data_IF_495290277465
#
_entry.id   IF_495290277465
#
_cell.length_a   1.000
_cell.length_b   1.000
_cell.length_c   1.000
_cell.angle_alpha   90.00
_cell.angle_beta   90.00
_cell.angle_gamma   90.00
#
_symmetry.space_group_name_H-M   'P 1'
#
loop_
_entity.id
_entity.type
_entity.pdbx_description
1 polymer ?
#
# COMPACT_ATOMS: atom_id res chain seq x y z
N UNK A 1 5.08 -12.48 12.71
CA UNK A 1 3.75 -12.19 11.64
C UNK A 1 4.17 -11.17 11.14
N UNK A 2 3.15 -10.36 10.93
CA UNK A 2 3.22 -8.42 10.21
C UNK A 2 3.92 -7.60 11.42
N UNK A 3 3.78 -8.20 12.49
CA UNK A 3 4.63 -7.05 13.48
C UNK A 3 6.24 -6.69 12.90
N UNK A 4 6.80 -8.52 12.98
CA UNK A 4 7.95 -8.05 12.55
C UNK A 4 8.75 -7.58 11.33
N UNK A 5 7.85 -7.88 10.29
CA UNK A 5 7.81 -7.59 8.64
C UNK A 5 8.63 -6.70 8.25
N UNK A 6 8.12 -5.39 8.73
CA UNK A 6 9.08 -4.35 8.28
C UNK A 6 10.26 -4.16 8.45
N UNK A 7 10.88 -4.74 9.80
CA UNK A 7 12.10 -4.37 10.13
C UNK A 7 12.90 -5.73 9.61
N UNK A 8 12.55 -6.86 9.68
CA UNK A 8 13.10 -7.88 8.63
C UNK A 8 13.29 -7.97 7.04
N UNK A 9 12.63 -6.91 6.68
CA UNK A 9 12.34 -7.01 5.28
C UNK A 9 13.42 -5.77 4.93
N UNK A 10 13.70 -4.58 5.87
CA UNK A 10 13.98 -3.36 5.52
C UNK A 10 16.00 -4.41 6.31
N UNK A 11 15.93 -5.06 7.19
CA UNK A 11 17.16 -5.99 7.67
C UNK A 11 18.27 -6.46 6.50
N UNK A 12 17.29 -7.41 5.74
CA UNK A 12 17.48 -8.49 4.88
C UNK A 12 17.80 -7.38 3.29
N UNK A 13 17.21 -5.94 3.21
CA UNK A 13 17.31 -5.15 2.26
C UNK A 13 18.67 -4.46 2.31
N UNK A 14 19.32 -4.24 3.17
CA UNK A 14 20.71 -3.56 3.93
C UNK A 14 21.85 -4.12 3.73
N UNK A 15 21.22 -5.40 3.64
CA UNK A 15 22.62 -6.70 3.25
C UNK A 15 22.91 -6.77 2.37
N UNK A 16 21.83 -6.29 0.87
CA UNK A 16 22.64 -6.74 -0.43
C UNK A 16 22.26 -5.16 -1.01
N UNK A 17 22.15 -4.10 -0.44
CA UNK A 17 21.72 -2.84 -0.59
C UNK A 17 21.98 -1.66 0.20
N UNK A 18 23.40 -1.03 0.28
CA UNK A 18 23.44 -0.31 1.50
C UNK A 18 22.98 0.93 1.84
N UNK A 19 22.72 1.55 -0.04
CA UNK A 19 21.93 2.73 -0.05
C UNK A 19 20.59 2.71 -0.74
N UNK A 20 19.93 1.51 -0.49
CA UNK A 20 18.92 1.27 -0.87
C UNK A 20 17.69 1.25 0.20
N UNK A 21 16.93 2.61 0.37
CA UNK A 21 15.59 2.35 1.59
C UNK A 21 14.48 1.72 0.86
N UNK A 22 13.67 1.51 1.63
CA UNK A 22 12.21 1.42 1.73
C UNK A 22 11.27 2.17 2.72
N UNK A 23 10.40 2.20 1.97
CA UNK A 23 9.19 3.02 2.56
C UNK A 23 7.71 2.36 2.33
N UNK A 24 6.83 2.34 3.72
CA UNK A 24 5.75 1.81 3.26
C UNK A 24 4.66 2.75 3.65
N UNK A 25 3.49 2.25 2.83
CA UNK A 25 2.28 3.87 3.05
C UNK A 25 0.66 2.59 3.05
N UNK A 26 -0.18 3.11 4.08
CA UNK A 26 -1.57 2.61 4.19
C UNK A 26 -2.37 3.67 3.18
N UNK A 27 -3.32 2.95 2.15
CA UNK A 27 -4.30 3.41 1.60
C UNK A 27 -5.58 2.71 1.74
N UNK A 28 -6.37 3.12 2.46
CA UNK A 28 -7.61 1.94 2.71
C UNK A 28 -8.39 2.97 3.00
N UNK A 29 -9.97 2.31 2.73
CA UNK A 29 -11.19 2.35 3.08
C UNK A 29 -11.71 2.49 4.59
N UNK A 30 -10.78 1.77 5.33
CA UNK A 30 -11.26 1.90 6.66
C UNK A 30 -11.12 3.18 7.29
N UNK A 31 -11.13 3.06 9.03
CA UNK A 31 -10.66 3.94 9.53
C UNK A 31 -9.95 4.05 10.04
N UNK A 32 -9.33 5.47 9.81
CA UNK A 32 -8.16 6.00 10.47
C UNK A 32 -7.64 5.58 11.78
N UNK A 33 -7.92 6.17 12.59
CA UNK A 33 -8.25 5.79 14.08
C UNK A 33 -7.30 3.85 14.27
N UNK A 34 -8.14 3.44 13.72
CA UNK A 34 -8.28 2.24 13.68
C UNK A 34 -6.61 1.41 13.64
N UNK A 35 -6.14 2.24 12.51
CA UNK A 35 -5.15 1.60 11.76
C UNK A 35 -4.13 2.31 12.51
N UNK A 36 -4.10 3.90 13.10
CA UNK A 36 -3.11 4.36 13.81
C UNK A 36 -3.26 4.02 15.10
N UNK A 37 -3.64 3.12 15.65
CA UNK A 37 -3.34 2.42 16.51
C UNK A 37 -2.88 0.78 16.88
N UNK A 38 -2.63 0.98 15.71
CA UNK A 38 -1.95 -0.52 15.81
C UNK A 38 -0.16 -0.60 16.19
N UNK A 39 0.16 -1.71 16.67
CA UNK A 39 1.67 -1.81 16.66
C UNK A 39 2.94 -1.57 15.58
N UNK A 40 1.86 -1.89 14.96
CA UNK A 40 2.81 -1.41 13.17
C UNK A 40 2.51 0.09 12.41
N UNK A 41 2.09 1.08 13.14
CA UNK A 41 1.60 2.24 12.89
C UNK A 41 2.37 3.09 12.13
N UNK A 42 3.70 2.71 12.86
CA UNK A 42 5.03 3.39 13.40
C UNK A 42 6.14 3.22 12.09
N UNK A 43 5.54 2.24 11.46
CA UNK A 43 6.07 1.73 10.18
C UNK A 43 5.99 2.20 8.71
N UNK A 44 4.75 3.01 9.05
CA UNK A 44 4.27 3.94 7.63
C UNK A 44 4.62 5.23 7.68
N UNK A 45 5.10 5.54 6.64
CA UNK A 45 5.57 7.38 6.11
C UNK A 45 4.29 7.98 6.26
N UNK A 46 3.28 7.52 5.87
CA UNK A 46 2.06 7.91 5.84
C UNK A 46 0.74 7.13 5.81
N UNK A 47 -0.38 7.11 6.15
CA UNK A 47 -1.82 6.54 6.21
C UNK A 47 -2.67 7.40 5.65
N UNK A 48 -3.55 7.02 4.25
CA UNK A 48 -4.53 7.58 3.72
C UNK A 48 -6.06 6.50 4.06
N UNK A 49 -6.29 6.94 5.41
CA UNK A 49 -8.06 6.24 5.47
C UNK A 49 -8.71 7.26 5.93
N UNK A 50 -10.26 6.72 5.76
CA UNK A 50 -11.55 7.53 6.43
C UNK A 50 -11.55 8.13 7.89
N UNK A 51 -11.46 9.28 8.03
CA UNK A 51 -11.52 10.18 9.11
C UNK A 51 -12.87 10.71 9.92
N UNK A 52 -13.01 10.80 10.80
CA UNK A 52 -14.26 11.75 11.45
C UNK A 52 -14.12 12.83 11.78
N UNK A 53 -14.89 13.41 12.15
CA UNK A 53 -15.02 15.10 12.80
C UNK A 53 -15.34 14.39 13.96
N UNK A 54 -14.54 14.91 15.56
CA UNK A 54 -15.10 14.83 16.70
C UNK A 54 -15.93 15.79 17.16
N UNK A 55 -16.13 15.86 17.98
CA UNK A 55 -16.49 17.55 19.02
C UNK A 55 -15.76 17.76 19.60
N UNK A 56 -15.88 18.57 21.10
CA UNK A 56 -15.16 19.26 21.78
C UNK A 56 -14.88 17.38 23.07
N UNK A 57 -16.18 16.96 22.67
CA UNK A 57 -16.48 16.15 24.16
C UNK A 57 -16.06 14.67 23.56
N UNK A 58 -14.98 14.75 21.94
CA UNK A 58 -14.58 13.65 21.06
C UNK A 58 -15.66 12.38 20.90
N UNK A 59 -16.57 13.18 20.58
CA UNK A 59 -18.23 12.40 20.16
C UNK A 59 -18.12 12.57 18.58
N UNK A 60 -18.19 11.11 17.68
CA UNK A 60 -18.31 11.45 16.28
C UNK A 60 -19.52 12.36 15.91
N UNK A 61 -19.15 13.80 14.83
CA UNK A 61 -19.87 14.45 14.85
C UNK A 61 -20.68 14.02 13.35
N UNK A 62 -19.70 14.10 11.97
CA UNK A 62 -19.83 13.87 10.83
C UNK A 62 -18.68 13.19 10.26
N UNK A 63 -18.54 12.54 8.97
CA UNK A 63 -17.57 11.94 8.32
C UNK A 63 -16.87 13.39 7.70
N UNK A 64 -15.22 13.44 7.81
CA UNK A 64 -14.38 14.35 7.28
C UNK A 64 -13.51 14.48 6.18
N UNK A 65 -13.33 13.01 6.11
CA UNK A 65 -12.52 12.61 4.98
C UNK A 65 -12.92 10.81 4.81
N UNK A 66 -13.31 10.89 3.15
CA UNK A 66 -14.10 9.38 2.60
C UNK A 66 -12.30 9.25 2.05
N UNK A 67 -12.12 8.03 1.83
CA UNK A 67 -11.26 6.94 1.00
C UNK A 67 -11.60 5.79 0.24
N UNK A 68 -12.20 6.62 -0.98
CA UNK A 68 -12.85 5.60 -2.13
C UNK A 68 -11.82 4.66 -2.59
N UNK A 69 -12.66 3.64 -3.39
CA UNK A 69 -11.68 2.62 -4.59
C UNK A 69 -10.93 3.33 -5.44
N UNK A 70 -11.52 4.99 -6.38
CA UNK A 70 -11.19 5.62 -6.51
C UNK A 70 -10.31 6.51 -6.17
N UNK A 71 -10.35 7.10 -4.78
CA UNK A 71 -8.87 7.62 -4.24
C UNK A 71 -7.50 6.83 -4.02
N UNK A 72 -7.61 5.80 -4.52
CA UNK A 72 -6.50 4.92 -3.85
C UNK A 72 -5.80 5.22 -4.65
N UNK A 73 -5.99 5.38 -6.39
CA UNK A 73 -5.07 5.43 -7.30
C UNK A 73 -4.54 6.83 -7.29
N UNK A 74 -5.24 7.75 -7.35
CA UNK A 74 -4.74 9.44 -6.77
C UNK A 74 -3.73 8.97 -5.71
N UNK A 75 -3.73 8.13 -4.75
CA UNK A 75 -2.55 8.19 -3.87
C UNK A 75 -0.82 8.03 -4.13
N UNK A 76 -1.71 6.47 -4.86
CA UNK A 76 -0.31 6.26 -5.60
C UNK A 76 0.10 7.28 -6.29
N UNK A 77 -0.42 8.23 -7.16
CA UNK A 77 0.41 9.40 -7.58
C UNK A 77 0.90 9.97 -6.88
N UNK A 78 -0.06 10.20 -5.89
CA UNK A 78 0.83 11.17 -4.78
C UNK A 78 2.26 10.71 -4.22
N UNK A 79 1.98 9.74 -3.77
CA UNK A 79 3.27 8.84 -3.48
C UNK A 79 4.30 9.03 -4.42
N UNK A 80 4.14 9.13 -6.13
CA UNK A 80 5.10 8.89 -7.12
C UNK A 80 5.68 9.73 -7.25
N UNK A 81 5.24 11.39 -6.48
CA UNK A 81 5.30 12.77 -7.18
C UNK A 81 5.85 13.45 -6.02
N UNK A 82 6.01 12.74 -4.94
CA UNK A 82 6.44 13.13 -3.24
C UNK A 82 5.51 13.67 -2.73
N UNK A 83 4.33 14.07 -2.72
CA UNK A 83 2.87 14.72 -2.57
C UNK A 83 2.95 13.71 -1.70
N UNK A 84 3.51 13.99 0.01
CA UNK A 84 3.31 13.03 1.03
C UNK A 84 3.60 13.92 2.04
N UNK A 85 2.69 13.52 3.26
CA UNK A 85 2.81 14.11 4.94
C UNK A 85 2.26 15.31 4.44
N UNK A 86 1.97 15.92 5.80
CA UNK A 86 1.24 16.86 6.26
C UNK A 86 0.49 18.32 5.40
N UNK A 87 1.84 18.37 4.85
CA UNK A 87 2.03 19.86 3.78
C UNK A 87 0.80 19.59 2.59
N UNK A 88 1.03 18.40 2.06
CA UNK A 88 -0.50 17.98 1.00
C UNK A 88 -1.57 17.47 2.12
N UNK A 89 -1.99 17.11 3.06
CA UNK A 89 -3.12 16.48 3.67
C UNK A 89 -4.04 17.81 3.40
N UNK A 90 -5.39 16.90 2.91
CA UNK A 90 -6.76 18.37 2.80
C UNK A 90 -6.22 18.41 1.58
N UNK A 91 -5.71 18.35 0.15
CA UNK A 91 -5.07 18.81 -0.77
C UNK A 91 -4.71 17.50 -2.13
N UNK A 92 -6.22 17.36 -2.54
CA UNK A 92 -6.62 16.30 -3.19
C UNK A 92 -6.07 16.43 -4.58
N UNK A 93 -6.05 17.61 -4.90
CA UNK A 93 -5.58 18.30 -6.17
C UNK A 93 -4.39 18.54 -6.27
N UNK A 94 -3.52 18.75 -5.50
CA UNK A 94 -1.92 18.82 -5.88
C UNK A 94 -1.52 17.65 -6.63
N UNK A 95 -1.64 16.53 -6.44
CA UNK A 95 -1.35 15.75 -7.71
C UNK A 95 -1.36 15.88 -9.29
N UNK A 96 -2.35 16.92 -9.18
CA UNK A 96 -2.76 17.51 -11.25
C UNK A 96 -1.17 18.16 -11.31
N UNK A 97 -0.65 19.15 -9.80
CA UNK A 97 0.59 19.68 -10.35
C UNK A 97 1.72 18.58 -11.75
N UNK A 98 1.65 19.35 -12.73
CA UNK A 98 2.75 18.82 -13.52
C UNK A 98 4.27 18.19 -13.01
N UNK A 99 4.49 17.37 -13.01
CA UNK A 99 6.07 16.95 -12.46
C UNK A 99 6.82 16.01 -13.62
N UNK A 100 7.91 16.47 -13.95
CA UNK A 100 8.80 15.78 -15.21
C UNK A 100 9.08 14.73 -14.56
N UNK A 101 8.93 13.27 -15.40
CA UNK A 101 8.97 11.71 -15.02
C UNK A 101 10.55 11.76 -14.53
N UNK A 102 11.69 12.35 -14.28
CA UNK A 102 12.75 12.34 -14.25
C UNK A 102 12.77 12.79 -12.29
N UNK A 103 12.17 13.88 -12.23
CA UNK A 103 11.95 14.35 -10.87
C UNK A 103 10.71 13.47 -10.21
N UNK A 104 10.51 12.21 -10.52
CA UNK A 104 9.04 12.00 -9.59
C UNK A 104 10.37 11.12 -8.27
N UNK A 105 9.11 11.38 -7.05
CA UNK A 105 9.95 10.95 -5.89
C UNK A 105 10.65 9.10 -5.74
N UNK A 106 9.51 8.77 -6.34
CA UNK A 106 9.29 6.98 -6.15
C UNK A 106 8.42 6.90 -7.76
N UNK A 107 9.46 6.21 -8.30
CA UNK A 107 8.72 5.90 -9.91
C UNK A 107 7.69 4.72 -9.49
N UNK A 108 6.70 4.22 -10.04
CA UNK A 108 5.23 3.67 -10.04
C UNK A 108 6.29 2.33 -10.41
N UNK A 109 7.23 1.95 -11.26
CA UNK A 109 7.87 0.85 -11.68
C UNK A 109 8.64 0.28 -10.44
N UNK A 110 9.03 1.35 -9.47
CA UNK A 110 9.62 0.63 -8.16
C UNK A 110 8.58 0.94 -6.91
N UNK A 111 7.54 0.13 -7.33
CA UNK A 111 6.26 0.00 -6.32
C UNK A 111 5.84 -1.51 -6.22
N UNK A 112 5.19 -1.63 -4.88
CA UNK A 112 4.99 -2.75 -4.85
C UNK A 112 3.38 -3.02 -4.15
N UNK A 113 2.46 -3.26 -5.08
CA UNK A 113 0.89 -2.95 -4.76
C UNK A 113 0.60 -4.37 -3.83
N UNK A 114 -0.39 -4.29 -2.31
CA UNK A 114 -0.71 -5.31 -2.11
C UNK A 114 -1.98 -4.86 -1.59
N UNK A 115 -3.26 -5.69 -2.08
CA UNK A 115 -4.57 -5.59 -1.60
C UNK A 115 -5.10 -6.74 -1.74
N UNK A 116 -6.43 -7.06 -1.49
CA UNK A 116 -7.41 -8.03 -0.67
C UNK A 116 -8.69 -8.50 -1.76
N UNK A 117 -8.79 -7.30 -2.18
CA UNK A 117 -10.32 -6.78 -2.48
C UNK A 117 -10.80 -6.66 -4.01
N UNK A 118 -12.00 -6.23 -4.28
CA UNK A 118 -12.12 -6.05 -5.62
C UNK A 118 -11.79 -4.56 -5.79
N UNK A 119 -11.94 -3.65 -4.69
CA UNK A 119 -11.47 -1.95 -4.80
C UNK A 119 -10.53 -1.90 -4.92
N UNK A 120 -9.68 -2.37 -5.07
CA UNK A 120 -8.29 -2.85 -5.38
C UNK A 120 -7.81 -2.68 -7.11
N UNK A 121 -8.83 -3.55 -7.57
CA UNK A 121 -8.58 -3.76 -9.26
C UNK A 121 -7.83 -2.83 -9.89
N UNK A 122 -8.32 -1.64 -9.78
CA UNK A 122 -7.64 -0.25 -10.64
C UNK A 122 -6.38 -0.18 -10.57
N UNK A 123 -5.97 -0.01 -8.70
CA UNK A 123 -4.70 0.11 -8.11
C UNK A 123 -3.73 -1.02 -8.90
N UNK A 124 -4.32 -2.23 -9.20
CA UNK A 124 -3.47 -3.58 -9.84
C UNK A 124 -3.27 -2.63 -11.20
N UNK A 125 -4.30 -2.54 -12.06
CA UNK A 125 -4.22 -2.12 -13.43
C UNK A 125 -3.29 -0.92 -13.69
N UNK A 126 -3.62 -0.12 -12.88
CA UNK A 126 -2.58 1.01 -12.40
C UNK A 126 -0.80 0.69 -12.67
N UNK A 127 -0.46 -0.15 -11.39
CA UNK A 127 0.98 -0.74 -11.20
C UNK A 127 1.36 -1.70 -12.37
N UNK A 128 1.01 -2.49 -13.21
CA UNK A 128 1.11 -3.14 -14.07
C UNK A 128 1.49 -2.21 -15.36
N UNK A 129 0.43 -1.53 -15.66
CA UNK A 129 0.81 -0.30 -17.12
C UNK A 129 1.77 0.38 -16.69
N UNK A 130 2.47 0.76 -15.60
CA UNK A 130 3.36 1.44 -15.38
C UNK A 130 5.10 0.23 -14.98
N UNK A 131 4.50 -0.84 -15.32
CA UNK A 131 5.87 -1.71 -15.02
C UNK A 131 5.76 -2.05 -13.41
N UNK A 132 5.08 -1.17 -12.23
CA UNK A 132 5.23 -2.10 -10.72
C UNK A 132 4.19 -3.30 -10.17
N UNK A 133 4.90 -3.89 -9.37
CA UNK A 133 4.65 -4.92 -9.07
C UNK A 133 3.33 -5.15 -8.41
N UNK A 134 2.61 -6.01 -8.20
CA UNK A 134 0.89 -6.57 -7.76
C UNK A 134 1.00 -7.85 -7.10
N UNK A 135 0.41 -7.70 -5.78
CA UNK A 135 0.02 -8.41 -5.26
C UNK A 135 -1.15 -8.70 -4.71
N UNK A 136 -2.34 -9.87 -4.88
CA UNK A 136 -3.16 -10.14 -3.83
C UNK A 136 -2.91 -11.00 -2.84
N UNK A 137 -3.25 -10.49 -1.59
CA UNK A 137 -3.64 -11.87 -0.34
C UNK A 137 -4.47 -12.08 -0.19
N UNK A 138 -4.94 -13.15 0.40
CA UNK A 138 -6.21 -13.25 1.28
C UNK A 138 -6.10 -14.17 2.21
N UNK A 139 -7.44 -14.39 2.88
CA UNK A 139 -7.26 -15.17 4.21
C UNK A 139 -7.62 -16.67 4.52
N UNK A 140 -6.54 -17.69 4.26
CA UNK A 140 -6.58 -18.83 4.10
C UNK A 140 -7.86 -19.37 5.02
N UNK A 141 -8.29 -18.69 6.24
CA UNK A 141 -9.28 -19.36 7.03
C UNK A 141 -10.43 -18.40 6.57
N UNK A 142 -10.48 -17.62 5.05
CA UNK A 142 -11.90 -17.43 4.58
C UNK A 142 -11.75 -17.99 3.33
N UNK A 143 -12.60 -19.23 3.10
CA UNK A 143 -12.87 -19.85 1.82
C UNK A 143 -13.58 -19.57 1.13
N UNK A 144 -14.38 -18.12 1.46
CA UNK A 144 -15.21 -17.42 0.18
C UNK A 144 -14.07 -16.13 -0.48
N UNK A 145 -13.07 -16.03 0.64
CA UNK A 145 -12.03 -14.64 0.28
C UNK A 145 -10.84 -15.47 -0.49
N UNK A 146 -10.94 -16.58 -0.59
CA UNK A 146 -10.19 -17.44 -1.72
C UNK A 146 -10.66 -17.83 -3.15
N UNK A 147 -11.93 -18.44 -3.08
CA UNK A 147 -12.31 -18.16 -4.44
C UNK A 147 -12.48 -16.57 -5.16
N UNK A 148 -12.56 -15.40 -4.42
CA UNK A 148 -12.37 -13.96 -4.84
C UNK A 148 -10.87 -14.03 -5.95
N UNK A 149 -10.18 -14.51 -4.39
CA UNK A 149 -8.97 -14.02 -4.81
C UNK A 149 -7.92 -14.70 -5.83
N UNK A 150 -8.47 -15.97 -6.18
CA UNK A 150 -8.52 -16.85 -7.41
C UNK A 150 -8.64 -15.90 -8.76
N UNK A 151 -9.35 -15.44 -8.87
CA UNK A 151 -10.10 -14.76 -9.84
C UNK A 151 -8.95 -13.88 -10.39
N UNK A 152 -8.38 -12.65 -9.91
CA UNK A 152 -7.67 -11.77 -9.73
C UNK A 152 -6.59 -12.63 -10.57
N UNK A 153 -5.78 -14.06 -10.06
CA UNK A 153 -5.03 -14.83 -10.70
C UNK A 153 -5.51 -14.61 -11.96
N UNK A 154 -6.37 -15.55 -12.36
CA UNK A 154 -6.79 -16.12 -13.55
C UNK A 154 -7.21 -15.14 -14.25
N UNK A 155 -7.65 -14.08 -14.46
CA UNK A 155 -7.62 -12.33 -14.97
C UNK A 155 -6.13 -11.76 -15.56
N UNK A 156 -5.30 -12.47 -15.05
CA UNK A 156 -4.12 -11.81 -14.76
C UNK A 156 -3.98 -10.11 -14.56
N UNK A 157 -4.47 -10.32 -13.25
CA UNK A 157 -4.85 -9.22 -12.69
C UNK A 157 -3.69 -8.60 -11.75
N UNK A 158 -3.09 -9.56 -11.25
CA UNK A 158 -1.79 -10.01 -10.23
C UNK A 158 -0.58 -10.41 -10.88
N UNK A 159 0.37 -9.97 -10.36
CA UNK A 159 1.34 -10.81 -10.70
C UNK A 159 1.57 -12.51 -9.70
N UNK A 160 1.19 -11.97 -8.47
CA UNK A 160 0.87 -13.50 -7.60
C UNK A 160 0.11 -13.27 -6.71
N UNK A 161 -0.57 -13.91 -6.19
CA UNK A 161 -1.79 -14.41 -5.15
C UNK A 161 -1.02 -15.25 -4.11
N UNK A 162 -0.90 -14.74 -2.19
CA UNK A 162 -0.38 -15.75 -1.59
C UNK A 162 -1.35 -14.81 0.01
N UNK A 163 -0.84 -16.48 0.45
CA UNK A 163 -2.03 -15.97 1.92
C UNK A 163 -1.38 -14.96 2.57
N UNK A 164 -2.08 -14.12 3.22
CA UNK A 164 -1.71 -12.85 4.77
C UNK A 164 -0.65 -13.52 5.65
N UNK A 165 0.13 -14.61 5.38
CA UNK A 165 1.08 -14.59 5.94
C UNK A 165 2.68 -13.93 5.84
N UNK A 166 3.06 -12.50 6.60
CA UNK A 166 3.99 -12.07 6.66
C UNK A 166 4.75 -12.69 7.62
N UNK A 167 4.91 -13.71 8.06
CA UNK A 167 6.36 -14.42 8.87
C UNK A 167 7.72 -14.67 7.69
N UNK A 168 8.67 -14.48 8.49
CA UNK A 168 10.03 -14.45 7.87
C UNK A 168 9.90 -15.57 6.96
N UNK A 169 10.83 -15.89 5.95
CA UNK A 169 10.56 -17.08 4.82
C UNK A 169 9.35 -17.78 4.27
N UNK A 170 8.12 -16.65 4.54
CA UNK A 170 6.80 -16.81 4.01
C UNK A 170 6.97 -17.57 2.73
N UNK A 171 6.05 -17.42 2.09
CA UNK A 171 6.13 -17.14 0.56
C UNK A 171 5.78 -16.08 -0.17
N UNK A 172 5.11 -15.03 1.01
CA UNK A 172 4.58 -13.98 0.56
C UNK A 172 5.86 -12.46 0.77
N UNK A 173 6.99 -13.02 1.98
CA UNK A 173 7.67 -12.59 2.58
C UNK A 173 8.87 -12.68 1.36
N UNK A 174 8.79 -13.77 0.98
CA UNK A 174 10.00 -14.17 0.09
C UNK A 174 9.50 -13.52 -1.57
N UNK A 175 8.43 -13.87 -1.69
CA UNK A 175 8.21 -12.88 -3.05
C UNK A 175 8.37 -11.64 -3.16
N UNK A 176 7.74 -10.58 -1.40
CA UNK A 176 8.12 -9.17 -2.06
C UNK A 176 9.64 -9.43 -2.31
N UNK A 177 10.48 -9.64 -1.48
CA UNK A 177 11.86 -9.72 -1.14
C UNK A 177 12.65 -10.33 -2.45
N UNK A 178 11.97 -11.06 -3.28
CA UNK A 178 12.77 -11.41 -4.78
C UNK A 178 12.66 -10.16 -5.51
N UNK A 179 11.11 -9.62 -5.26
CA UNK A 179 10.55 -8.15 -6.56
C UNK A 179 11.66 -7.23 -5.83
N UNK A 180 11.52 -6.88 -4.51
CA UNK A 180 12.93 -6.06 -4.31
C UNK A 180 14.09 -6.12 -5.18
N UNK A 181 14.19 -7.05 -4.56
CA UNK A 181 15.77 -7.38 -5.67
C UNK A 181 15.92 -7.42 -6.85
N UNK A 182 14.73 -7.49 -7.83
CA UNK A 182 14.94 -6.98 -9.18
C UNK A 182 14.69 -5.51 -9.19
N UNK A 183 14.01 -4.53 -8.40
CA UNK A 183 14.39 -3.08 -8.67
C UNK A 183 15.98 -2.50 -8.45
N UNK A 184 16.35 -3.46 -7.51
CA UNK A 184 17.66 -2.52 -7.28
C UNK A 184 19.12 -2.84 -8.38
#
# INVERSE_FOLDING_TARGET
>A
GVENFFDNIKNDLKKISANSEIEFYIISSGISEIVKNTKISKYFSDIWACEFHFDNNNLIKFPKKIVSFTDKTRYIFQISKGMIGDKYAGKPYAVNLKVDASEYYVPIKNMIYIGDGMTDVPCFSLLQRFGGITIAVYDAQNTRAYGKAQNFKTEKRVDDLHNTDYSKNSPLYNFIFESIKKMI
#
